data_IF_235013879141
#
_entry.id   IF_235013879141
#
_cell.length_a   1.000
_cell.length_b   1.000
_cell.length_c   1.000
_cell.angle_alpha   90.00
_cell.angle_beta   90.00
_cell.angle_gamma   90.00
#
_symmetry.space_group_name_H-M   'P 1'
#
loop_
_entity.id
_entity.type
_entity.pdbx_description
1 polymer ?
#
# COMPACT_ATOMS: atom_id res chain seq x y z
N UNK A 1 -6.12 -19.22 -30.15
CA UNK A 1 -5.06 -19.55 -28.74
C UNK A 1 -4.83 -17.67 -27.87
N UNK A 2 -4.72 -17.08 -28.91
CA UNK A 2 -4.25 -15.75 -29.07
C UNK A 2 -5.24 -14.93 -27.47
N UNK A 3 -6.46 -15.27 -27.65
CA UNK A 3 -7.35 -14.84 -27.18
C UNK A 3 -7.73 -15.42 -25.33
N UNK A 4 -7.08 -16.40 -25.28
CA UNK A 4 -6.93 -17.19 -23.61
C UNK A 4 -5.37 -16.98 -23.14
N UNK A 5 -4.40 -16.19 -23.83
CA UNK A 5 -3.05 -15.80 -23.58
C UNK A 5 -3.16 -14.07 -23.45
N UNK A 6 -4.17 -13.36 -24.19
CA UNK A 6 -4.36 -12.10 -23.82
C UNK A 6 -5.20 -11.49 -22.57
N UNK A 7 -6.42 -13.00 -22.06
CA UNK A 7 -7.38 -12.56 -21.12
C UNK A 7 -6.44 -12.93 -19.88
N UNK A 8 -5.50 -13.96 -19.90
CA UNK A 8 -4.16 -14.26 -19.20
C UNK A 8 -3.25 -12.76 -18.72
N UNK A 9 -2.66 -12.11 -19.80
CA UNK A 9 -1.60 -10.76 -19.24
C UNK A 9 -2.87 -9.59 -18.87
N UNK A 10 -4.38 -9.80 -19.11
CA UNK A 10 -4.98 -8.75 -18.66
C UNK A 10 -5.31 -8.94 -17.02
N UNK A 11 -5.96 -10.49 -16.75
CA UNK A 11 -5.67 -11.00 -15.13
C UNK A 11 -4.36 -10.83 -14.45
N UNK A 12 -3.37 -10.80 -15.03
CA UNK A 12 -1.95 -10.68 -14.25
C UNK A 12 -1.69 -8.52 -14.33
N UNK A 13 -2.22 -8.20 -15.09
CA UNK A 13 -2.24 -6.57 -15.14
C UNK A 13 -2.92 -5.73 -13.94
N UNK A 14 -4.23 -6.63 -13.87
CA UNK A 14 -5.06 -6.84 -12.89
C UNK A 14 -5.22 -7.08 -11.25
N UNK A 15 -3.99 -7.82 -11.25
CA UNK A 15 -3.21 -8.86 -10.38
C UNK A 15 -2.30 -7.66 -9.37
N UNK A 16 -1.29 -7.47 -10.44
CA UNK A 16 -0.63 -6.86 -10.08
C UNK A 16 -0.68 -5.00 -9.59
N UNK A 17 -1.88 -4.58 -10.16
CA UNK A 17 -2.35 -3.02 -9.70
C UNK A 17 -3.12 -3.59 -8.86
N UNK A 18 -3.96 -4.25 -7.79
CA UNK A 18 -4.04 -4.66 -6.70
C UNK A 18 -3.78 -5.03 -5.64
N UNK A 19 -2.51 -5.86 -6.09
CA UNK A 19 -1.30 -5.99 -5.53
C UNK A 19 -0.37 -4.74 -4.70
N UNK A 20 -0.76 -3.62 -5.72
CA UNK A 20 0.08 -2.23 -5.28
C UNK A 20 -0.79 -1.47 -4.66
N UNK A 21 -2.35 -1.71 -4.30
CA UNK A 21 -3.95 -0.96 -3.94
C UNK A 21 -3.69 0.19 -5.21
N UNK A 22 -3.78 -0.41 -6.57
CA UNK A 22 -4.13 0.63 -7.62
C UNK A 22 -5.25 -0.14 -8.36
N UNK A 23 -6.57 0.70 -8.87
CA UNK A 23 -7.43 0.33 -9.36
C UNK A 23 -7.36 -0.24 -10.77
N UNK A 24 -7.16 -1.78 -10.91
CA UNK A 24 -7.40 -2.89 -11.83
C UNK A 24 -7.48 -2.43 -13.32
N UNK A 25 -8.71 -1.55 -13.37
CA UNK A 25 -8.70 -0.59 -14.68
C UNK A 25 -7.95 0.78 -15.06
N UNK A 26 -7.58 1.04 -14.39
CA UNK A 26 -6.33 1.94 -14.38
C UNK A 26 -5.06 1.92 -15.30
N UNK A 27 -5.09 2.32 -16.71
CA UNK A 27 -4.51 2.00 -17.65
C UNK A 27 -3.12 2.88 -17.59
N UNK A 28 -2.94 3.34 -16.47
CA UNK A 28 -1.59 4.48 -16.20
C UNK A 28 -0.86 3.86 -14.94
N UNK A 29 -0.79 2.14 -14.23
CA UNK A 29 -0.75 1.56 -13.42
C UNK A 29 1.20 1.64 -13.23
N UNK A 30 1.31 1.71 -14.59
CA UNK A 30 2.92 1.67 -15.05
C UNK A 30 3.96 3.12 -14.16
N UNK A 31 3.00 4.07 -14.56
CA UNK A 31 3.57 5.29 -14.63
C UNK A 31 3.54 5.54 -13.43
N UNK A 32 2.00 5.19 -12.10
CA UNK A 32 2.23 5.75 -10.96
C UNK A 32 3.11 4.72 -10.03
N UNK A 33 3.26 3.25 -10.38
CA UNK A 33 4.56 2.38 -9.98
C UNK A 33 5.86 2.93 -9.92
N UNK A 34 6.12 2.97 -11.07
CA UNK A 34 7.64 4.12 -11.75
C UNK A 34 7.59 5.66 -10.49
N UNK A 35 6.22 6.01 -11.06
CA UNK A 35 6.63 7.42 -9.45
C UNK A 35 6.73 7.26 -8.02
N UNK A 36 6.19 5.95 -7.64
CA UNK A 36 5.66 5.92 -6.23
C UNK A 36 7.16 4.95 -5.60
N UNK A 37 7.87 4.67 -6.49
CA UNK A 37 8.63 3.86 -6.18
C UNK A 37 10.15 4.59 -6.15
N UNK A 38 10.03 5.66 -7.60
CA UNK A 38 11.47 6.36 -7.97
C UNK A 38 12.24 6.58 -6.78
N UNK A 39 11.75 6.68 -5.21
CA UNK A 39 12.24 7.27 -4.19
C UNK A 39 13.06 6.18 -3.23
N UNK A 40 13.22 5.32 -4.00
CA UNK A 40 13.99 4.29 -3.43
C UNK A 40 15.08 3.64 -4.39
N UNK A 41 15.18 4.37 -5.74
CA UNK A 41 16.01 3.89 -6.86
C UNK A 41 17.31 3.97 -6.26
N UNK A 42 17.80 4.50 -5.45
CA UNK A 42 19.42 4.88 -4.92
C UNK A 42 19.76 3.71 -3.45
N UNK A 43 18.64 3.15 -2.90
CA UNK A 43 18.40 2.18 -2.02
C UNK A 43 19.16 0.69 -2.31
N UNK A 44 20.17 0.19 -1.16
CA UNK A 44 20.73 -0.81 -1.26
C UNK A 44 19.31 -1.44 -1.01
N UNK A 45 19.39 -2.95 -2.27
CA UNK A 45 18.39 -4.04 -2.41
C UNK A 45 18.89 -4.95 -2.48
N UNK A 46 18.06 -6.24 -1.95
CA UNK A 46 18.21 -7.89 -2.61
C UNK A 46 17.95 -7.53 -3.96
N UNK A 47 18.95 -8.84 -4.61
CA UNK A 47 19.08 -8.89 -6.02
C UNK A 47 17.49 -8.97 -6.50
N UNK A 48 16.88 -9.47 -6.05
CA UNK A 48 15.61 -10.68 -6.68
C UNK A 48 14.36 -9.04 -6.59
N UNK A 49 14.48 -8.41 -5.05
CA UNK A 49 13.49 -7.24 -5.11
C UNK A 49 14.40 -6.24 -6.32
N UNK A 50 15.72 -5.90 -6.56
CA UNK A 50 16.08 -4.86 -7.24
C UNK A 50 15.21 -5.04 -8.31
N UNK A 51 15.85 -6.02 -8.96
CA UNK A 51 15.05 -7.02 -10.14
C UNK A 51 13.66 -6.97 -10.58
N UNK A 52 13.15 -6.59 -9.83
CA UNK A 52 11.18 -6.31 -9.50
C UNK A 52 11.48 -5.07 -9.85
N UNK A 53 12.49 -3.95 -9.07
CA UNK A 53 11.90 -2.75 -8.74
C UNK A 53 11.92 -2.54 -10.52
N UNK A 54 12.95 -2.41 -10.66
CA UNK A 54 13.23 -2.21 -12.27
C UNK A 54 12.32 -2.68 -13.37
N UNK A 55 12.03 -3.88 -13.39
CA UNK A 55 10.55 -3.67 -13.93
C UNK A 55 9.58 -3.35 -13.75
N UNK A 56 9.46 -3.35 -12.44
CA UNK A 56 8.31 -2.74 -12.53
C UNK A 56 8.16 -0.97 -12.70
N UNK A 57 9.63 -0.46 -12.13
CA UNK A 57 9.65 1.09 -13.27
C UNK A 57 9.76 1.13 -14.55
N UNK A 58 10.06 0.12 -15.39
CA UNK A 58 10.55 -0.51 -16.62
C UNK A 58 9.31 0.77 -18.13
N UNK A 59 9.21 1.49 -17.72
CA UNK A 59 7.64 2.23 -18.98
C UNK A 59 7.63 2.04 -20.19
N UNK A 60 9.18 1.89 -21.14
CA UNK A 60 9.36 2.13 -21.96
C UNK A 60 8.81 0.65 -23.05
N UNK A 61 8.05 0.02 -22.18
CA UNK A 61 7.48 -1.41 -23.15
C UNK A 61 5.88 -1.01 -23.01
N UNK A 62 5.15 -1.81 -24.00
CA UNK A 62 3.69 -1.98 -23.96
C UNK A 62 3.13 -2.35 -22.79
N UNK A 63 1.65 -2.44 -22.64
CA UNK A 63 1.32 -3.44 -20.95
C UNK A 63 1.83 -4.68 -21.18
N UNK A 64 1.47 -5.30 -22.23
CA UNK A 64 1.56 -6.87 -22.63
C UNK A 64 2.79 -7.56 -22.35
N UNK A 65 3.85 -6.44 -22.79
CA UNK A 65 4.94 -6.70 -22.75
C UNK A 65 5.83 -6.91 -21.03
N UNK A 66 5.01 -5.34 -20.96
CA UNK A 66 5.33 -5.31 -19.29
C UNK A 66 4.92 -5.98 -18.12
N UNK A 67 3.85 -6.48 -18.46
CA UNK A 67 3.39 -7.81 -17.48
C UNK A 67 3.99 -9.06 -17.82
N UNK A 68 4.45 -9.45 -19.53
CA UNK A 68 5.17 -10.87 -19.15
C UNK A 68 6.40 -10.44 -18.23
N UNK A 69 7.04 -9.34 -18.43
CA UNK A 69 8.71 -9.23 -17.76
C UNK A 69 8.67 -8.97 -16.47
N UNK A 70 6.95 -8.91 -15.72
CA UNK A 70 7.29 -8.53 -14.16
C UNK A 70 6.67 -10.05 -13.95
N UNK A 71 5.83 -10.83 -14.88
CA UNK A 71 5.39 -12.48 -14.21
C UNK A 71 6.29 -13.04 -14.73
N UNK A 72 7.30 -13.36 -15.93
CA UNK A 72 8.20 -14.20 -16.29
C UNK A 72 9.83 -13.93 -14.52
N UNK A 73 10.08 -12.91 -14.19
CA UNK A 73 10.90 -12.52 -12.95
C UNK A 73 10.13 -13.21 -12.00
N UNK A 74 8.61 -13.15 -11.57
CA UNK A 74 7.88 -13.90 -10.09
C UNK A 74 7.70 -15.22 -10.36
N UNK A 75 7.37 -15.57 -11.36
CA UNK A 75 7.39 -17.27 -11.57
C UNK A 75 8.18 -17.98 -12.11
N UNK A 76 9.26 -17.01 -12.78
CA UNK A 76 10.52 -17.68 -12.90
C UNK A 76 10.63 -17.98 -14.72
N UNK A 77 9.59 -17.81 -15.56
CA UNK A 77 9.34 -18.66 -16.46
C UNK A 77 7.98 -17.98 -17.35
N UNK A 78 7.97 -17.51 -18.68
CA UNK A 78 7.19 -16.78 -18.94
C UNK A 78 5.90 -17.16 -19.15
N UNK A 79 4.52 -16.32 -18.93
CA UNK A 79 3.05 -17.02 -18.41
C UNK A 79 2.53 -17.62 -19.97
N UNK A 80 3.05 -17.76 -21.35
CA UNK A 80 2.77 -18.62 -22.08
C UNK A 80 3.11 -20.19 -21.53
N UNK A 81 4.10 -20.36 -20.69
CA UNK A 81 4.54 -21.80 -20.18
C UNK A 81 3.79 -21.90 -18.43
N UNK A 82 2.55 -21.11 -18.46
CA UNK A 82 1.90 -21.37 -17.22
C UNK A 82 1.11 -22.40 -17.11
N UNK A 83 1.28 -23.20 -15.92
CA UNK A 83 0.40 -23.63 -15.10
C UNK A 83 -0.57 -23.61 -14.14
N UNK A 84 -1.74 -23.59 -13.89
CA UNK A 84 -2.56 -23.35 -12.87
C UNK A 84 -1.65 -22.81 -11.33
N UNK A 85 -0.86 -23.88 -11.29
CA UNK A 85 0.51 -23.83 -9.97
C UNK A 85 1.19 -22.56 -10.16
N UNK A 86 1.44 -22.31 -11.33
CA UNK A 86 2.20 -20.75 -11.49
C UNK A 86 1.86 -20.13 -11.79
N UNK A 87 0.31 -19.87 -11.58
CA UNK A 87 -0.76 -18.57 -11.25
C UNK A 87 -0.74 -18.38 -9.91
N UNK A 88 -0.99 -19.52 -8.84
CA UNK A 88 -1.20 -19.18 -7.62
C UNK A 88 0.40 -19.16 -7.26
N UNK A 89 1.49 -19.73 -7.78
CA UNK A 89 2.92 -18.94 -7.15
C UNK A 89 2.68 -17.80 -7.49
N UNK A 90 2.52 -17.05 -8.01
CA UNK A 90 2.12 -15.80 -8.71
C UNK A 90 1.53 -14.80 -8.06
N UNK A 91 0.25 -15.28 -7.42
CA UNK A 91 -0.69 -14.73 -6.23
C UNK A 91 0.19 -14.51 -5.05
N UNK A 92 1.32 -15.49 -4.64
CA UNK A 92 1.78 -15.68 -3.43
C UNK A 92 3.04 -14.67 -3.61
N UNK A 93 3.76 -14.83 -4.39
CA UNK A 93 5.26 -14.23 -4.44
C UNK A 93 5.33 -12.55 -4.84
N UNK A 94 4.20 -12.37 -5.55
CA UNK A 94 3.91 -11.08 -6.31
C UNK A 94 3.40 -10.13 -4.71
N UNK A 95 2.44 -10.72 -3.88
CA UNK A 95 2.40 -10.15 -2.15
C UNK A 95 4.02 -10.38 -1.61
N UNK A 96 4.77 -10.91 -1.55
CA UNK A 96 5.95 -10.75 -0.71
C UNK A 96 6.58 -9.95 -1.34
N UNK A 97 6.98 -10.18 -2.57
CA UNK A 97 8.10 -9.05 -3.18
C UNK A 97 6.90 -7.62 -3.07
N UNK A 98 5.91 -7.14 -3.03
CA UNK A 98 5.39 -6.38 -2.87
C UNK A 98 5.77 -5.83 -1.16
N UNK A 99 5.90 -6.60 -0.54
CA UNK A 99 5.82 -6.20 0.66
C UNK A 99 7.35 -5.53 1.12
N UNK A 100 8.21 -6.53 0.53
CA UNK A 100 9.81 -6.57 0.72
C UNK A 100 10.06 -5.03 0.19
N UNK A 101 9.27 -4.66 -1.41
CA UNK A 101 9.34 -3.03 -1.77
C UNK A 101 8.80 -2.00 -0.73
N UNK A 102 7.97 -2.12 -0.34
CA UNK A 102 7.23 -1.04 -0.01
C UNK A 102 7.93 -1.15 2.24
N UNK A 103 8.38 -2.65 2.08
CA UNK A 103 9.21 -2.25 3.37
C UNK A 103 10.48 -1.39 3.50
N UNK A 104 11.17 -1.70 2.37
CA UNK A 104 12.60 -0.80 1.75
C UNK A 104 11.61 0.79 1.05
N UNK A 105 10.65 0.82 0.71
CA UNK A 105 10.00 2.52 1.01
C UNK A 105 9.75 2.85 1.68
N UNK A 106 9.52 2.01 2.89
CA UNK A 106 9.36 2.59 4.35
C UNK A 106 10.62 2.74 5.23
N UNK A 107 11.63 2.19 4.78
CA UNK A 107 13.31 2.93 5.53
C UNK A 107 13.86 3.40 4.81
N UNK A 108 13.97 3.60 3.69
CA UNK A 108 13.67 4.87 2.66
C UNK A 108 13.74 5.91 3.22
N UNK A 109 12.60 6.34 3.89
CA UNK A 109 11.81 7.71 4.15
C UNK A 109 12.62 7.44 5.57
N UNK A 110 12.72 6.72 6.37
CA UNK A 110 13.62 7.22 7.47
C UNK A 110 15.08 7.46 7.54
N UNK A 111 15.89 7.43 6.36
CA UNK A 111 17.03 7.45 6.09
C UNK A 111 17.16 8.71 5.35
N UNK A 112 16.24 9.38 4.70
CA UNK A 112 16.50 10.53 4.36
C UNK A 112 16.16 11.61 5.51
N UNK A 113 17.62 12.37 5.97
CA UNK A 113 17.71 13.17 7.38
C UNK A 113 16.61 14.40 7.29
N UNK A 114 16.14 14.24 6.03
CA UNK A 114 15.05 15.65 6.04
C UNK A 114 13.59 15.21 6.56
N UNK A 115 13.41 14.35 7.08
CA UNK A 115 12.29 13.83 8.23
C UNK A 115 12.42 13.65 9.09
N UNK A 116 13.78 13.14 9.55
CA UNK A 116 13.97 13.06 11.38
C UNK A 116 14.69 14.38 11.62
N UNK A 117 15.16 14.73 10.02
CA UNK A 117 15.49 16.62 10.91
C UNK A 117 14.54 17.21 11.43
N UNK A 118 13.34 17.03 11.22
CA UNK A 118 11.65 18.19 12.27
C UNK A 118 11.45 17.32 13.44
N UNK A 119 12.29 15.86 13.51
CA UNK A 119 12.29 15.46 14.86
C UNK A 119 12.87 16.56 15.86
N UNK A 120 12.61 17.56 16.75
CA UNK A 120 12.87 17.46 18.03
C UNK A 120 12.13 17.15 18.61
N UNK A 121 13.40 16.75 19.68
CA UNK A 121 13.79 16.05 20.49
C UNK A 121 12.78 15.04 20.99
N UNK A 122 12.63 13.75 21.02
CA UNK A 122 11.15 12.74 20.77
C UNK A 122 10.23 12.26 19.92
N UNK A 123 10.60 12.42 18.63
CA UNK A 123 9.64 12.50 17.55
C UNK A 123 9.88 10.65 17.35
N UNK A 124 8.78 10.40 16.61
CA UNK A 124 9.23 8.65 15.66
C UNK A 124 8.24 8.62 14.59
N UNK A 125 9.09 7.69 13.80
CA UNK A 125 8.08 7.31 12.64
C UNK A 125 7.48 5.76 12.30
N UNK A 126 6.72 5.25 11.84
CA UNK A 126 6.46 4.07 12.23
C UNK A 126 5.45 3.42 10.72
N UNK A 127 5.56 2.56 10.16
CA UNK A 127 4.64 1.88 8.91
C UNK A 127 3.80 1.36 9.56
N UNK A 128 2.36 1.40 9.48
CA UNK A 128 1.17 0.86 10.13
C UNK A 128 -0.03 0.02 8.88
N UNK A 129 0.61 -1.63 8.74
CA UNK A 129 -0.37 -2.04 7.84
C UNK A 129 -1.71 -3.27 8.57
N UNK A 130 -2.44 -3.42 7.79
CA UNK A 130 -3.64 -4.19 7.62
C UNK A 130 -3.83 -5.20 6.88
N UNK A 131 -3.72 -6.28 6.67
CA UNK A 131 -3.92 -7.16 5.73
C UNK A 131 -5.42 -7.89 6.07
N UNK A 132 -6.42 -7.33 5.06
CA UNK A 132 -7.43 -8.00 5.40
C UNK A 132 -7.88 -9.38 4.83
N UNK A 133 -8.56 -9.85 5.08
CA UNK A 133 -9.39 -11.18 5.30
C UNK A 133 -9.30 -11.83 3.63
N UNK A 134 -9.48 -10.35 2.86
CA UNK A 134 -9.69 -10.24 1.45
C UNK A 134 -8.24 -10.35 0.90
N UNK A 135 -6.92 -10.83 1.22
CA UNK A 135 -6.16 -10.46 1.03
C UNK A 135 -5.40 -9.10 0.41
N UNK A 136 -6.29 -8.13 0.37
CA UNK A 136 -5.80 -6.67 0.12
C UNK A 136 -4.92 -6.33 1.83
N UNK A 137 -3.74 -5.65 1.42
CA UNK A 137 -2.76 -5.07 2.27
C UNK A 137 -3.11 -3.56 1.99
N UNK A 138 -3.52 -2.90 3.44
CA UNK A 138 -3.45 -1.22 3.82
C UNK A 138 -2.31 -1.29 3.92
N UNK A 139 -1.65 -0.10 3.76
CA UNK A 139 -0.90 0.21 4.36
C UNK A 139 -0.03 2.42 4.55
N UNK A 140 0.25 2.68 5.64
CA UNK A 140 0.65 3.96 5.89
C UNK A 140 1.56 4.27 6.80
N UNK A 141 2.70 5.25 6.11
CA UNK A 141 3.47 5.38 6.67
C UNK A 141 3.24 6.89 7.83
N UNK A 142 3.40 6.91 9.42
CA UNK A 142 3.12 7.81 9.99
C UNK A 142 4.41 8.37 10.75
N UNK A 143 4.62 9.62 10.79
CA UNK A 143 5.33 10.61 11.46
C UNK A 143 4.69 11.98 12.05
N UNK A 144 5.11 11.65 13.00
CA UNK A 144 5.03 12.51 14.15
C UNK A 144 6.13 13.04 15.02
N UNK A 145 5.94 14.28 15.27
CA UNK A 145 6.96 15.16 16.05
C UNK A 145 6.64 14.52 17.77
N UNK A 146 7.44 14.81 18.25
CA UNK A 146 7.47 15.07 20.10
C UNK A 146 5.90 15.45 20.85
N UNK A 147 5.60 16.34 20.24
CA UNK A 147 4.62 16.80 20.57
C UNK A 147 3.31 15.88 20.22
N UNK A 148 3.43 15.83 19.22
CA UNK A 148 2.07 14.51 18.34
C UNK A 148 2.13 13.19 19.31
N UNK A 149 3.27 12.75 19.59
CA UNK A 149 3.62 11.58 19.95
C UNK A 149 2.85 11.78 21.82
N UNK A 150 3.03 12.99 22.60
CA UNK A 150 2.29 13.13 23.68
C UNK A 150 1.26 12.88 23.28
N UNK A 151 0.04 14.05 22.13
CA UNK A 151 -1.55 13.81 22.05
C UNK A 151 -1.31 12.40 21.56
N UNK A 152 -0.54 11.31 20.57
CA UNK A 152 -1.21 10.43 20.30
C UNK A 152 -1.17 9.25 21.80
N UNK A 153 0.18 9.12 22.77
CA UNK A 153 0.08 8.28 23.99
C UNK A 153 -0.89 8.84 24.60
N UNK A 154 -1.67 10.07 24.80
CA UNK A 154 -3.06 10.56 25.80
C UNK A 154 -4.02 9.78 25.94
N UNK A 155 -4.38 9.76 23.88
CA UNK A 155 -5.23 9.26 23.72
C UNK A 155 -4.97 8.15 23.19
N UNK A 156 -3.91 7.42 23.39
CA UNK A 156 -3.92 5.58 23.68
C UNK A 156 -4.27 5.69 24.84
N UNK A 157 -4.23 6.19 25.89
CA UNK A 157 -4.10 5.95 26.83
C UNK A 157 -5.49 5.67 27.66
N UNK A 158 -6.40 6.67 27.16
CA UNK A 158 -8.04 7.15 27.17
C UNK A 158 -9.00 5.87 26.55
N UNK A 159 -8.61 5.34 25.20
CA UNK A 159 -8.90 4.41 24.36
C UNK A 159 -8.79 3.01 25.34
N UNK A 160 -7.69 2.50 25.83
CA UNK A 160 -7.33 1.52 26.50
C UNK A 160 -8.55 1.70 27.85
N UNK A 161 -8.48 2.58 28.38
CA UNK A 161 -8.83 2.79 29.86
C UNK A 161 -10.48 2.54 28.77
N UNK A 162 -10.91 2.99 27.68
CA UNK A 162 -12.55 2.94 27.25
C UNK A 162 -12.72 0.99 27.00
N UNK A 163 -11.47 0.20 26.53
CA UNK A 163 -11.61 -0.81 26.02
C UNK A 163 -11.54 -1.59 27.50
N UNK A 164 -10.68 -1.69 28.19
CA UNK A 164 -11.10 -2.31 29.92
C UNK A 164 -11.96 -2.39 30.00
N UNK A 165 -12.73 -0.96 29.94
CA UNK A 165 -13.91 -0.43 30.98
C UNK A 165 -15.32 -1.47 30.21
N UNK A 166 -15.42 -1.56 28.77
CA UNK A 166 -15.95 -1.91 27.58
C UNK A 166 -15.79 -3.44 27.85
N UNK A 167 -14.55 -4.06 27.38
CA UNK A 167 -14.74 -5.47 26.93
C UNK A 167 -13.92 -6.33 28.07
N UNK A 168 -13.25 -5.66 28.97
CA UNK A 168 -12.55 -6.50 30.25
C UNK A 168 -11.20 -6.39 30.06
N UNK A 169 -10.16 -5.62 31.00
CA UNK A 169 -8.88 -5.87 31.06
C UNK A 169 -7.98 -6.89 30.68
N UNK A 170 -8.62 -8.08 30.34
CA UNK A 170 -8.08 -9.33 30.37
C UNK A 170 -7.98 -9.69 29.20
N UNK A 171 -9.57 -9.61 28.21
CA UNK A 171 -9.67 -9.80 26.61
C UNK A 171 -8.34 -9.48 25.92
N UNK A 172 -7.43 -9.87 26.18
CA UNK A 172 -6.77 -8.79 24.88
C UNK A 172 -6.79 -9.36 23.35
N UNK A 173 -7.30 -10.27 23.05
CA UNK A 173 -7.65 -10.84 21.77
C UNK A 173 -8.91 -10.09 20.90
N UNK A 174 -9.90 -9.53 21.78
CA UNK A 174 -11.19 -8.57 21.12
C UNK A 174 -10.01 -7.38 21.17
N UNK A 175 -9.42 -6.88 22.16
CA UNK A 175 -9.06 -5.58 22.02
C UNK A 175 -8.07 -5.34 21.07
N UNK A 176 -7.69 -6.42 20.34
CA UNK A 176 -6.66 -6.35 19.49
C UNK A 176 -7.52 -6.09 18.29
N UNK A 177 -8.85 -7.36 18.24
CA UNK A 177 -9.65 -7.40 17.43
C UNK A 177 -10.23 -5.79 16.63
N UNK A 178 -11.09 -5.24 18.05
CA UNK A 178 -11.33 -4.01 17.85
C UNK A 178 -10.29 -2.81 17.43
N UNK A 179 -9.12 -3.15 17.66
CA UNK A 179 -7.78 -1.87 16.75
C UNK A 179 -7.74 -2.43 15.69
N UNK A 180 -7.69 -3.61 15.49
CA UNK A 180 -7.35 -4.00 14.14
C UNK A 180 -8.19 -3.46 12.97
N UNK A 181 -9.57 -3.59 13.34
CA UNK A 181 -10.88 -3.19 12.73
C UNK A 181 -10.96 -1.28 12.68
N UNK A 182 -10.62 -0.92 13.51
CA UNK A 182 -10.35 0.77 13.83
C UNK A 182 -9.09 0.98 12.59
N UNK A 183 -8.25 0.36 13.38
CA UNK A 183 -7.42 0.92 11.83
C UNK A 183 -7.36 0.42 10.64
N UNK A 184 -7.84 -0.17 10.18
CA UNK A 184 -8.59 -1.04 9.09
C UNK A 184 -9.48 -0.08 8.66
N UNK A 185 -10.60 0.76 9.45
CA UNK A 185 -11.16 1.82 8.81
C UNK A 185 -10.47 3.17 8.60
N UNK A 186 -9.44 3.64 9.48
CA UNK A 186 -8.74 4.77 9.32
C UNK A 186 -8.10 4.53 7.48
N UNK A 187 -7.31 3.35 7.67
CA UNK A 187 -6.42 3.62 6.38
C UNK A 187 -7.51 3.90 5.38
N UNK A 188 -8.53 2.79 5.14
CA UNK A 188 -9.33 2.97 3.95
C UNK A 188 -10.09 4.20 3.80
N UNK A 189 -10.36 5.40 4.92
CA UNK A 189 -11.41 6.33 4.63
C UNK A 189 -9.93 7.38 4.04
N UNK A 190 -8.51 7.33 4.61
CA UNK A 190 -7.87 8.14 4.32
C UNK A 190 -7.37 8.07 2.83
N UNK A 191 -7.31 6.46 2.33
CA UNK A 191 -6.94 6.16 0.77
C UNK A 191 -8.48 7.14 0.04
N UNK A 192 -9.82 6.71 0.18
CA UNK A 192 -10.66 8.03 -0.23
C UNK A 192 -10.34 9.25 -0.16
N UNK A 193 -9.74 9.69 0.89
CA UNK A 193 -9.38 11.54 0.72
C UNK A 193 -8.15 12.17 0.23
N UNK A 194 -7.24 10.39 -0.16
CA UNK A 194 -5.89 10.62 -0.88
C UNK A 194 -6.48 10.70 -2.54
N UNK A 195 -7.65 10.22 -2.82
CA UNK A 195 -7.89 9.76 -4.19
C UNK A 195 -8.88 10.77 -4.35
N UNK A 196 -9.46 11.52 -3.38
CA UNK A 196 -9.89 13.35 -4.31
C UNK A 196 -8.98 14.16 -4.28
N UNK A 197 -8.08 14.05 -4.57
CA UNK A 197 -7.08 15.00 -5.01
C UNK A 197 -6.79 14.78 -6.32
N UNK A 198 -7.28 15.79 -7.05
CA UNK A 198 -7.11 15.69 -8.50
C UNK A 198 -5.69 16.95 -8.97
N UNK A 199 -4.93 16.04 -9.86
CA UNK A 199 -4.19 16.42 -10.57
C UNK A 199 -3.65 17.75 -10.33
N UNK A 200 -3.99 18.67 -9.70
CA UNK A 200 -4.08 20.10 -9.70
C UNK A 200 -4.14 20.48 -8.46
N UNK A 201 -4.09 19.34 -7.04
CA UNK A 201 -4.52 19.79 -5.90
C UNK A 201 -5.36 20.73 -5.33
N UNK A 202 -6.65 20.52 -6.03
CA UNK A 202 -7.98 20.66 -5.06
C UNK A 202 -8.58 19.71 -4.37
N UNK A 203 -9.18 20.11 -3.21
CA UNK A 203 -10.25 18.77 -3.10
C UNK A 203 -11.45 18.77 -4.15
N UNK A 204 -11.97 17.72 -4.18
CA UNK A 204 -13.00 17.39 -5.68
C UNK A 204 -14.31 17.97 -5.02
N UNK A 205 -14.95 19.18 -5.05
CA UNK A 205 -16.14 19.64 -4.96
C UNK A 205 -17.51 18.85 -4.68
N UNK A 206 -17.34 17.43 -5.74
CA UNK A 206 -18.73 17.03 -6.15
C UNK A 206 -19.30 16.12 -4.72
N UNK A 207 -19.02 16.44 -3.65
CA UNK A 207 -19.96 15.56 -2.65
C UNK A 207 -20.31 16.33 -1.41
N UNK A 208 -20.62 18.09 -1.72
CA UNK A 208 -21.59 18.85 -0.62
C UNK A 208 -22.50 18.79 -1.26
N UNK A 209 -23.73 17.62 -0.33
CA UNK A 209 -25.33 17.61 -0.69
C UNK A 209 -25.45 19.25 0.00
N UNK A 210 -26.68 19.31 -0.81
CA UNK A 210 -27.04 21.26 -0.33
C UNK A 210 -27.51 20.81 1.25
N UNK A 211 -26.35 21.91 1.92
CA UNK A 211 -26.86 22.62 3.18
C UNK A 211 -28.53 23.26 3.11
N UNK A 212 -29.31 22.32 3.69
CA UNK A 212 -30.56 22.81 4.14
C UNK A 212 -30.23 23.99 5.41
N UNK A 213 -30.58 25.52 4.86
CA UNK A 213 -30.55 26.27 5.74
C UNK A 213 -31.99 26.04 6.40
N UNK A 214 -32.41 25.36 7.50
CA UNK A 214 -33.78 25.91 7.87
C UNK A 214 -33.30 27.21 8.66
N UNK A 215 -34.17 28.04 8.42
CA UNK A 215 -34.15 29.86 9.79
C UNK A 215 -34.92 29.58 10.92
#
# INVERSE_FOLDING_TARGET
>A
MEGAYDALCDSLYSKIARAFGMDAMDSEVQVHLKDRLTPIASVPMPARAKALFTRLCDVSHSKKEWVESVASLVAGKPPHLWTDQDVSRFDLESLLLRNQLSHILTLASYSDDRVLAGSSDGGWAARVSVTTSRGTELEHVIQIDGVQDKQASDHADKLMSYLDATIGSDDYDMAIAVTARLTEALLARRETLSGEVDHDGRPNQACLGPIRREG
#
